data_IF_039503716184
#
_entry.id   IF_039503716184
#
_cell.length_a   1.000
_cell.length_b   1.000
_cell.length_c   1.000
_cell.angle_alpha   90.00
_cell.angle_beta   90.00
_cell.angle_gamma   90.00
#
_symmetry.space_group_name_H-M   'P 1'
#
loop_
_entity.id
_entity.type
_entity.pdbx_description
1 polymer ?
#
# COMPACT_ATOMS: atom_id res chain seq x y z
N UNK A 1 -57.11 -8.24 0.06
CA UNK A 1 -55.59 -8.15 0.36
C UNK A 1 -55.31 -8.73 -0.12
N UNK A 2 -53.94 -8.86 -1.01
CA UNK A 2 -53.01 -9.86 -2.12
C UNK A 2 -53.10 -9.34 -3.44
N UNK A 3 -52.79 -7.68 -3.86
CA UNK A 3 -52.15 -7.63 -5.08
C UNK A 3 -51.19 -6.72 -5.33
N UNK A 4 -50.93 -6.16 -4.19
CA UNK A 4 -49.71 -5.29 -4.21
C UNK A 4 -48.07 -5.45 -3.48
N UNK A 5 -48.25 -6.51 -2.86
CA UNK A 5 -46.93 -7.23 -2.30
C UNK A 5 -45.73 -7.51 -3.25
N UNK A 6 -46.28 -7.72 -4.70
CA UNK A 6 -45.14 -8.21 -6.22
C UNK A 6 -44.46 -6.88 -6.80
N UNK A 7 -44.98 -6.03 -6.48
CA UNK A 7 -43.80 -4.60 -7.20
C UNK A 7 -42.59 -4.17 -6.39
N UNK A 8 -43.01 -4.34 -5.10
CA UNK A 8 -41.78 -3.36 -4.32
C UNK A 8 -40.51 -4.71 -4.27
N UNK A 9 -40.50 -5.88 -4.75
CA UNK A 9 -39.29 -7.01 -4.28
C UNK A 9 -38.39 -7.14 -5.82
N UNK A 10 -39.17 -6.51 -6.71
CA UNK A 10 -38.31 -6.25 -7.76
C UNK A 10 -37.08 -5.00 -8.50
N UNK A 11 -37.44 -4.11 -7.10
CA UNK A 11 -36.49 -2.85 -6.90
C UNK A 11 -35.30 -2.87 -5.61
N UNK A 12 -35.48 -4.00 -5.26
CA UNK A 12 -34.58 -4.32 -4.12
C UNK A 12 -33.55 -5.70 -4.94
N UNK A 13 -33.67 -5.74 -6.29
CA UNK A 13 -32.73 -6.89 -6.64
C UNK A 13 -31.87 -6.17 -7.13
N UNK A 14 -31.71 -4.98 -7.31
CA UNK A 14 -30.62 -4.23 -8.06
C UNK A 14 -28.97 -3.92 -6.94
N UNK A 15 -29.51 -4.45 -5.59
CA UNK A 15 -28.15 -4.27 -4.15
C UNK A 15 -27.24 -5.00 -4.60
N UNK A 16 -26.98 -5.89 -5.49
CA UNK A 16 -26.09 -7.16 -5.67
C UNK A 16 -24.99 -7.19 -7.08
N UNK A 17 -25.61 -5.76 -7.90
CA UNK A 17 -24.62 -6.04 -8.71
C UNK A 17 -23.14 -5.27 -7.99
N UNK A 18 -22.38 -6.34 -7.99
CA UNK A 18 -21.01 -6.57 -7.12
C UNK A 18 -20.56 -4.71 -7.31
N UNK A 19 -20.21 -4.38 -6.44
CA UNK A 19 -19.70 -2.96 -6.39
C UNK A 19 -18.64 -3.11 -7.55
N UNK A 20 -18.95 -2.82 -8.69
CA UNK A 20 -18.07 -2.59 -10.19
C UNK A 20 -16.98 -0.94 -9.29
N UNK A 21 -16.30 -0.95 -9.06
CA UNK A 21 -15.17 -0.60 -7.80
C UNK A 21 -14.61 0.99 -8.90
N UNK A 22 -14.93 1.89 -8.94
CA UNK A 22 -14.38 2.88 -9.94
C UNK A 22 -12.78 2.79 -9.51
N UNK A 23 -12.40 2.92 -10.97
CA UNK A 23 -11.15 3.08 -11.00
C UNK A 23 -11.12 4.34 -11.81
N UNK A 24 -10.55 5.11 -10.99
CA UNK A 24 -10.65 6.61 -11.68
C UNK A 24 -9.86 6.57 -12.66
N UNK A 25 -8.60 5.91 -12.74
CA UNK A 25 -7.24 5.77 -13.76
C UNK A 25 -7.52 5.19 -14.56
N UNK A 26 -8.60 4.63 -15.22
CA UNK A 26 -8.52 3.73 -16.26
C UNK A 26 -8.37 4.62 -17.50
N UNK A 27 -9.30 5.93 -17.19
CA UNK A 27 -9.16 6.95 -18.80
C UNK A 27 -8.22 7.38 -18.31
N UNK A 28 -7.46 6.92 -17.85
CA UNK A 28 -6.15 7.88 -17.87
C UNK A 28 -4.74 7.91 -18.96
N UNK A 29 -4.40 8.68 -19.53
CA UNK A 29 -2.97 8.19 -20.11
C UNK A 29 -2.07 7.54 -19.66
N UNK A 30 -1.65 6.54 -19.71
CA UNK A 30 -0.69 5.08 -19.24
C UNK A 30 0.64 6.44 -18.58
N UNK A 31 1.11 7.09 -19.28
CA UNK A 31 2.43 8.03 -19.11
C UNK A 31 2.20 8.85 -17.57
N UNK A 32 1.20 9.63 -17.79
CA UNK A 32 0.53 10.21 -16.95
C UNK A 32 -0.30 9.89 -15.71
N UNK A 33 -0.73 8.60 -15.75
CA UNK A 33 -1.37 8.04 -14.68
C UNK A 33 -0.20 7.19 -13.74
N UNK A 34 0.95 7.00 -14.70
CA UNK A 34 1.91 6.33 -13.79
C UNK A 34 2.78 7.43 -13.07
N UNK A 35 2.75 8.10 -13.63
CA UNK A 35 3.27 9.99 -12.84
C UNK A 35 2.75 10.64 -11.88
N UNK A 36 1.27 10.50 -11.91
CA UNK A 36 0.71 11.07 -10.82
C UNK A 36 1.18 9.94 -9.50
N UNK A 37 0.55 8.11 -10.12
CA UNK A 37 0.79 7.08 -9.13
C UNK A 37 2.52 7.50 -8.13
N UNK A 38 3.09 7.27 -8.90
CA UNK A 38 4.70 7.80 -8.59
C UNK A 38 5.06 8.39 -7.49
N UNK A 39 3.94 9.87 -7.88
CA UNK A 39 4.29 11.57 -7.14
C UNK A 39 3.78 11.25 -6.28
N UNK A 40 2.23 10.66 -5.37
CA UNK A 40 1.85 9.82 -4.77
C UNK A 40 2.59 9.00 -4.00
N UNK A 41 2.89 8.29 -4.38
CA UNK A 41 4.11 6.90 -3.93
C UNK A 41 5.07 7.60 -3.04
N UNK A 42 6.13 8.76 -4.39
CA UNK A 42 7.05 8.92 -3.24
C UNK A 42 7.25 10.53 -2.26
N UNK A 43 5.27 10.76 -2.18
CA UNK A 43 5.32 12.13 -1.51
C UNK A 43 5.30 10.72 -0.31
N UNK A 44 4.46 9.80 0.07
CA UNK A 44 4.11 9.00 1.10
C UNK A 44 5.47 8.48 2.04
N UNK A 45 6.09 7.78 0.72
CA UNK A 45 7.15 7.51 1.52
C UNK A 45 8.09 8.34 1.91
N UNK A 46 8.31 9.65 1.40
CA UNK A 46 9.37 10.51 1.90
C UNK A 46 8.34 10.94 3.75
N UNK A 47 7.25 10.67 3.40
CA UNK A 47 6.46 11.32 4.50
C UNK A 47 6.19 10.21 5.75
N UNK A 48 6.31 9.12 5.45
CA UNK A 48 6.19 8.14 6.16
C UNK A 48 7.55 7.28 6.56
N UNK A 49 8.06 7.04 5.77
CA UNK A 49 9.43 5.89 5.28
C UNK A 49 10.67 6.70 4.95
N UNK A 50 11.17 7.65 5.53
CA UNK A 50 12.26 8.55 4.61
C UNK A 50 13.60 7.24 4.12
N UNK A 51 13.76 6.58 5.50
CA UNK A 51 15.03 5.89 5.29
C UNK A 51 14.85 4.83 4.60
N UNK A 52 13.43 4.49 3.56
CA UNK A 52 13.83 3.57 2.69
C UNK A 52 13.62 3.98 1.06
N UNK A 53 13.92 5.44 0.78
CA UNK A 53 13.40 6.07 -0.39
C UNK A 53 15.30 6.18 -0.90
N UNK A 54 15.47 5.27 -1.95
CA UNK A 54 16.51 5.62 -2.99
C UNK A 54 16.45 6.40 -4.27
N UNK A 55 16.68 7.65 -4.20
CA UNK A 55 16.93 7.53 -6.04
C UNK A 55 18.11 6.74 -6.96
N UNK A 56 17.51 5.29 -7.46
CA UNK A 56 18.34 4.71 -7.84
C UNK A 56 17.31 4.41 -9.48
N UNK A 57 16.56 3.98 -9.75
CA UNK A 57 15.83 3.49 -10.67
C UNK A 57 14.46 4.01 -11.00
N UNK A 58 13.79 4.14 -11.99
CA UNK A 58 12.57 4.62 -12.08
C UNK A 58 11.48 3.44 -11.56
N UNK A 59 10.57 3.94 -10.34
CA UNK A 59 9.67 3.12 -10.00
C UNK A 59 8.73 2.46 -11.40
N UNK A 60 8.11 1.25 -10.71
CA UNK A 60 7.46 0.01 -11.72
C UNK A 60 5.75 0.23 -10.91
N UNK A 61 4.82 0.25 -11.83
CA UNK A 61 3.58 0.55 -11.64
C UNK A 61 2.90 0.05 -12.07
N UNK A 62 2.06 -1.25 -11.38
CA UNK A 62 1.23 -2.29 -11.56
C UNK A 62 0.19 -2.31 -11.30
N UNK A 63 -0.97 -2.65 -12.07
CA UNK A 63 -2.52 -2.59 -11.45
C UNK A 63 -2.48 -4.19 -10.96
N UNK A 64 -2.78 -4.46 -9.14
CA UNK A 64 -2.72 -5.04 -9.27
C UNK A 64 -4.35 -5.64 -8.78
N UNK A 65 -5.21 -5.36 -9.65
CA UNK A 65 -6.82 -5.89 -9.56
C UNK A 65 -7.76 -5.47 -8.30
N UNK A 66 -8.27 -6.21 -7.86
CA UNK A 66 -9.33 -6.31 -7.03
C UNK A 66 -8.26 -6.83 -6.04
N UNK A 67 -8.76 -5.70 -4.18
CA UNK A 67 -8.10 -6.54 -3.17
C UNK A 67 -8.75 -8.07 -2.64
N UNK A 68 -8.12 -8.92 -1.89
CA UNK A 68 -8.31 -10.61 -1.80
C UNK A 68 -9.80 -10.73 -0.99
N UNK A 69 -10.30 -11.73 -1.52
CA UNK A 69 -11.33 -11.97 0.01
C UNK A 69 -10.99 -11.92 1.45
N UNK A 70 -9.87 -12.46 1.58
CA UNK A 70 -9.20 -12.57 2.78
C UNK A 70 -8.52 -11.04 3.17
N UNK A 71 -8.62 -10.07 2.46
CA UNK A 71 -8.13 -8.43 2.84
C UNK A 71 -8.49 -8.65 4.14
N UNK A 72 -7.25 -7.70 5.30
CA UNK A 72 -7.57 -7.99 6.28
C UNK A 72 -8.76 -6.94 6.88
N UNK A 73 -8.96 -5.50 6.13
CA UNK A 73 -10.01 -4.98 6.12
C UNK A 73 -11.25 -5.48 5.17
N UNK A 74 -12.55 -5.89 6.27
CA UNK A 74 -13.49 -6.03 4.95
C UNK A 74 -14.25 -5.25 4.43
N UNK A 75 -14.10 -4.26 4.41
CA UNK A 75 -15.23 -3.07 3.92
C UNK A 75 -14.05 -2.64 2.35
N UNK A 76 -12.85 -3.15 2.49
CA UNK A 76 -11.59 -2.72 1.85
C UNK A 76 -11.69 -3.87 0.33
N UNK A 77 -12.43 -5.40 0.98
CA UNK A 77 -12.55 -6.19 -0.10
C UNK A 77 -13.18 -5.87 -1.32
N UNK A 78 -12.25 -6.63 -2.50
CA UNK A 78 -12.59 -5.98 -4.14
C UNK A 78 -12.45 -4.85 -4.41
N UNK A 79 -11.75 -4.24 -3.68
CA UNK A 79 -11.34 -2.76 -3.73
C UNK A 79 -10.46 -2.69 -5.01
N UNK A 80 -10.05 -1.77 -5.98
CA UNK A 80 -9.43 -2.07 -7.20
C UNK A 80 -7.92 -0.98 -6.81
N UNK A 81 -6.84 -1.77 -6.73
CA UNK A 81 -5.30 -1.00 -6.15
C UNK A 81 -4.10 -1.00 -7.29
N UNK A 82 -3.44 -0.11 -7.50
CA UNK A 82 -2.30 -0.07 -7.80
C UNK A 82 -1.08 -0.41 -7.00
N UNK A 83 -0.33 -1.10 -7.30
CA UNK A 83 1.26 -1.05 -6.62
C UNK A 83 2.42 -0.62 -7.22
N UNK A 84 2.94 0.24 -6.96
CA UNK A 84 4.14 1.18 -7.05
C UNK A 84 5.44 1.05 -6.28
N UNK A 85 6.63 0.19 -7.03
CA UNK A 85 7.52 -0.48 -6.68
C UNK A 85 8.89 0.72 -6.70
N UNK A 86 9.67 1.06 -5.48
CA UNK A 86 10.69 1.58 -5.57
C UNK A 86 12.11 0.62 -4.99
N UNK A 87 12.60 0.33 -5.68
CA UNK A 87 14.17 -0.20 -5.53
C UNK A 87 15.52 0.22 -5.09
N UNK A 88 16.28 -0.54 -4.53
CA UNK A 88 17.43 -0.01 -4.78
C UNK A 88 18.58 -0.51 -5.48
N UNK A 89 19.68 -0.52 -5.35
CA UNK A 89 20.88 -0.75 -6.62
C UNK A 89 21.55 -2.02 -5.61
N UNK A 90 21.60 -3.51 -6.11
CA UNK A 90 21.95 -4.40 -5.49
C UNK A 90 23.38 -4.85 -5.39
N UNK A 91 23.87 -3.56 -6.25
CA UNK A 91 25.72 -3.65 -5.99
C UNK A 91 25.82 -3.16 -4.48
N UNK A 92 25.37 -2.38 -4.08
CA UNK A 92 25.28 -1.48 -3.19
C UNK A 92 24.78 -1.79 -1.51
N UNK A 93 23.38 -2.40 -1.54
CA UNK A 93 22.91 -3.07 -0.89
C UNK A 93 22.13 -4.07 -0.69
N UNK A 94 21.98 -5.12 0.05
CA UNK A 94 21.26 -6.76 -0.41
C UNK A 94 19.97 -7.18 0.86
N UNK A 95 19.12 -7.35 0.26
CA UNK A 95 18.10 -7.19 1.17
C UNK A 95 16.93 -8.76 0.68
N UNK A 96 16.22 -9.29 1.69
CA UNK A 96 15.74 -10.58 1.03
C UNK A 96 14.91 -10.34 0.06
N UNK A 97 14.35 -9.18 -0.24
CA UNK A 97 13.34 -8.47 -1.49
C UNK A 97 14.25 -7.83 -2.46
N UNK A 98 13.51 -7.86 -3.92
CA UNK A 98 14.32 -7.27 -4.86
C UNK A 98 13.91 -5.97 -4.72
N UNK A 99 13.29 -5.55 -4.12
CA UNK A 99 12.79 -3.85 -3.83
C UNK A 99 13.18 -3.51 -2.38
N UNK A 100 12.72 -1.86 -2.02
CA UNK A 100 12.66 -1.66 -1.36
C UNK A 100 11.35 -1.41 -0.61
N UNK A 101 10.88 -0.29 -0.97
CA UNK A 101 9.54 -0.36 -0.44
C UNK A 101 8.46 -0.73 -2.05
N UNK A 102 7.19 -0.94 -1.26
CA UNK A 102 5.69 -1.41 -2.29
C UNK A 102 5.26 -0.34 -1.58
N UNK A 103 4.27 0.29 -2.69
CA UNK A 103 3.14 1.68 -2.14
C UNK A 103 2.12 1.43 -2.46
N UNK A 104 0.99 0.43 -1.95
CA UNK A 104 -0.60 0.09 -2.42
C UNK A 104 -1.39 1.69 -2.54
N UNK A 105 -1.84 2.14 -3.67
CA UNK A 105 -2.65 3.17 -3.49
C UNK A 105 -4.17 2.46 -4.35
N UNK A 106 -5.18 3.26 -3.64
CA UNK A 106 -6.43 2.58 -3.88
C UNK A 106 -7.30 3.25 -5.75
N UNK A 107 -7.36 2.72 -6.17
CA UNK A 107 -7.86 3.09 -7.50
C UNK A 107 -8.75 4.26 -8.40
N UNK A 108 -9.97 4.19 -6.74
CA UNK A 108 -10.89 4.78 -6.71
C UNK A 108 -10.91 6.44 -6.16
N UNK A 109 -9.85 6.57 -5.46
CA UNK A 109 -9.70 8.14 -4.69
C UNK A 109 -7.76 8.02 -4.75
N UNK A 110 -6.89 7.41 -5.48
CA UNK A 110 -5.58 7.63 -5.14
C UNK A 110 -4.94 7.85 -4.01
N UNK A 111 -5.53 7.34 -2.84
CA UNK A 111 -4.98 7.63 -1.47
C UNK A 111 -4.61 6.34 -1.05
N UNK A 112 -2.70 6.38 -0.49
CA UNK A 112 -1.86 5.47 -0.06
C UNK A 112 -2.61 4.93 1.09
N UNK A 113 -2.90 3.15 0.67
CA UNK A 113 -3.32 2.66 1.64
C UNK A 113 -2.25 1.65 2.32
N UNK A 114 -1.38 1.20 2.39
CA UNK A 114 -0.32 0.44 3.18
C UNK A 114 1.00 0.90 2.02
N UNK A 115 2.25 0.58 3.02
CA UNK A 115 3.21 -0.05 2.30
C UNK A 115 3.77 -1.32 3.18
N UNK A 116 4.73 -1.87 2.20
CA UNK A 116 5.29 -2.77 2.36
C UNK A 116 7.24 -2.68 2.12
N UNK A 117 7.40 -3.00 3.11
CA UNK A 117 9.24 -2.50 3.10
C UNK A 117 9.96 -4.35 2.67
N UNK A 118 11.30 -4.00 2.38
CA UNK A 118 12.09 -4.98 1.91
C UNK A 118 12.29 -6.18 3.50
N UNK A 119 11.65 -6.27 4.52
CA UNK A 119 12.36 -6.74 5.63
C UNK A 119 11.01 -7.29 5.75
N UNK A 120 10.16 -7.51 5.04
CA UNK A 120 8.35 -8.16 5.53
C UNK A 120 7.86 -7.07 5.95
N UNK A 121 7.69 -6.05 6.54
CA UNK A 121 7.12 -5.24 7.65
C UNK A 121 6.05 -4.52 6.19
N UNK A 122 4.73 -4.41 7.36
CA UNK A 122 3.68 -3.82 6.69
C UNK A 122 3.46 -2.63 7.09
N UNK A 123 3.53 -1.57 6.63
CA UNK A 123 2.52 -0.07 7.44
C UNK A 123 1.40 0.24 6.96
N UNK A 124 0.27 0.32 7.82
CA UNK A 124 -1.30 0.78 7.81
C UNK A 124 -1.04 2.45 7.66
N UNK A 125 -0.97 2.99 6.27
CA UNK A 125 -1.28 4.40 6.09
C UNK A 125 -2.58 5.36 6.19
N UNK A 126 -3.59 4.49 5.39
CA UNK A 126 -4.75 4.59 5.88
C UNK A 126 -5.11 4.30 7.08
N UNK A 127 -5.25 3.90 7.94
CA UNK A 127 -5.15 4.06 9.77
C UNK A 127 -4.67 5.22 10.17
N UNK A 128 -3.22 4.84 9.65
CA UNK A 128 -2.64 6.41 10.48
C UNK A 128 -3.36 7.97 10.16
N UNK A 129 -3.56 7.73 8.64
CA UNK A 129 -4.31 9.43 8.99
C UNK A 129 -5.59 9.01 9.16
N UNK A 130 -6.63 7.85 9.45
CA UNK A 130 -7.71 8.18 10.38
C UNK A 130 -7.72 8.70 11.69
N UNK A 131 -6.07 8.53 12.37
CA UNK A 131 -5.93 7.88 13.69
C UNK A 131 -5.46 9.45 14.29
N UNK A 132 -5.00 10.67 13.08
CA UNK A 132 -4.17 11.72 13.20
C UNK A 132 -2.85 11.35 13.45
N UNK A 133 -2.10 10.16 13.74
CA UNK A 133 -0.51 9.56 13.96
C UNK A 133 0.10 9.91 13.07
N UNK A 134 1.20 10.06 14.16
CA UNK A 134 2.69 10.71 13.08
C UNK A 134 3.84 9.78 13.09
N UNK A 135 3.51 8.82 12.51
CA UNK A 135 4.38 7.85 13.04
C UNK A 135 5.32 7.27 11.41
N UNK A 136 6.51 7.48 12.00
CA UNK A 136 8.06 7.49 11.20
C UNK A 136 8.16 6.43 10.89
N UNK A 137 8.41 5.07 9.94
CA UNK A 137 8.53 3.87 9.96
C UNK A 137 10.35 4.32 10.09
N UNK A 138 10.88 3.79 11.05
CA UNK A 138 12.64 3.56 11.10
C UNK A 138 13.04 2.49 9.96
N UNK A 139 14.24 3.18 9.58
CA UNK A 139 14.57 2.01 8.49
C UNK A 139 15.39 0.86 9.62
N UNK A 140 14.89 -0.19 9.10
CA UNK A 140 15.52 -1.88 10.20
C UNK A 140 15.69 -2.73 8.92
N UNK A 141 16.79 -3.25 8.89
CA UNK A 141 17.57 -4.41 8.43
C UNK A 141 17.23 -5.46 9.30
N UNK A 142 16.73 -6.49 9.04
CA UNK A 142 16.43 -8.23 10.00
C UNK A 142 18.33 -8.15 10.16
N UNK A 143 19.17 -8.39 11.40
CA UNK A 143 19.86 -9.18 11.49
C UNK A 143 19.76 -10.65 11.40
N UNK A 144 20.00 -10.95 9.93
CA UNK A 144 20.08 -12.59 9.92
C UNK A 144 20.79 -13.13 10.84
N UNK A 145 20.37 -14.07 11.36
CA UNK A 145 21.26 -15.36 13.07
C UNK A 145 22.78 -15.29 12.40
N UNK A 146 23.57 -14.85 12.50
CA UNK A 146 25.42 -14.86 12.84
C UNK A 146 25.67 -14.57 11.46
N UNK A 147 26.22 -12.91 11.93
CA UNK A 147 27.63 -12.83 11.29
C UNK A 147 27.52 -11.46 10.43
N UNK A 148 26.22 -10.71 10.08
CA UNK A 148 26.77 -9.55 9.61
C UNK A 148 26.89 -8.00 10.24
N UNK A 149 28.23 -7.31 10.49
CA UNK A 149 28.29 -6.24 10.89
C UNK A 149 26.80 -5.27 10.82
N UNK A 150 26.75 -4.37 12.07
CA UNK A 150 25.62 -3.61 12.36
C UNK A 150 26.33 -2.59 11.27
N UNK A 151 25.30 -1.50 10.73
CA UNK A 151 25.77 0.04 10.23
C UNK A 151 25.83 0.38 12.22
N UNK A 152 26.49 1.44 12.00
CA UNK A 152 26.77 2.52 12.95
C UNK A 152 25.05 3.35 13.34
N UNK A 153 25.47 2.91 14.56
CA UNK A 153 24.75 3.74 15.88
C UNK A 153 22.91 3.09 15.62
N UNK A 154 22.48 2.01 15.49
CA UNK A 154 21.15 1.61 15.98
C UNK A 154 20.70 1.43 17.17
N UNK A 155 21.01 2.21 18.59
CA UNK A 155 21.40 2.12 19.73
C UNK A 155 19.60 3.20 20.03
N UNK A 156 19.67 4.31 19.18
CA UNK A 156 18.33 5.09 19.09
C UNK A 156 17.21 4.85 18.81
N UNK A 157 16.75 3.82 18.32
CA UNK A 157 15.81 3.04 17.70
C UNK A 157 14.93 2.30 18.35
N UNK A 158 14.26 3.15 19.54
CA UNK A 158 13.25 2.21 19.90
C UNK A 158 12.28 2.29 19.72
N UNK A 159 11.38 0.83 19.15
CA UNK A 159 10.03 0.62 18.38
C UNK A 159 9.18 1.38 19.54
N UNK A 160 8.36 2.61 18.84
CA UNK A 160 7.25 2.69 20.02
C UNK A 160 6.45 1.37 19.49
N UNK A 161 5.42 1.01 20.08
CA UNK A 161 4.38 -0.39 19.57
C UNK A 161 3.79 -0.40 18.53
N UNK A 162 4.60 -0.87 17.18
CA UNK A 162 3.98 -0.81 16.22
C UNK A 162 3.05 -2.17 16.20
N UNK A 163 1.75 -1.83 15.53
CA UNK A 163 1.21 -2.95 15.39
C UNK A 163 1.51 -3.60 14.12
N UNK A 164 2.66 -4.20 14.01
CA UNK A 164 3.45 -4.79 12.84
C UNK A 164 2.21 -6.59 12.74
N UNK A 165 1.64 -6.35 11.32
CA UNK A 165 1.25 -7.40 10.77
C UNK A 165 1.95 -8.70 10.01
N UNK A 166 2.37 -9.55 10.23
CA UNK A 166 2.98 -11.10 10.52
C UNK A 166 2.44 -11.25 8.73
#
# INVERSE_FOLDING_TARGET
MKRILITLSALLLIMTAGYAQKNIFEKIPLKQRDSILIETAKNAVLKYAPGYYRDYKKPEVIFRGAAPKDYRIKEDRGRLFYQVTFFYDPLKEKYAKNYIVQVLIWADNGKVCSMYFMNEWGLDIEGLEKDNEHTIMPFWIPQSKEGTPLPVDSSKIVPRKFKVYK
#
